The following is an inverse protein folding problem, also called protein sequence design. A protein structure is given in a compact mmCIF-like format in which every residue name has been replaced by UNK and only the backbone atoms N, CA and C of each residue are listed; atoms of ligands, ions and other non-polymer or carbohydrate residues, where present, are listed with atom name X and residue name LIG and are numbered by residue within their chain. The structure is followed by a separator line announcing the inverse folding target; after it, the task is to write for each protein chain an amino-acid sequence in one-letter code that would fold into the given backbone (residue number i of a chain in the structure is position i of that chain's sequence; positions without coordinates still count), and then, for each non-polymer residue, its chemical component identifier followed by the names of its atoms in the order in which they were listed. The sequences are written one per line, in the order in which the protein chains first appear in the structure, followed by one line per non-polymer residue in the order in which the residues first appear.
data_IF_582839153688
#
_entry.id   IF_582839153688
#
_cell.length_a   1.000
_cell.length_b   1.000
_cell.length_c   1.000
_cell.angle_alpha   90.00
_cell.angle_beta   90.00
_cell.angle_gamma   90.00
#
_symmetry.space_group_name_H-M   'P 1'
#
loop_
_entity.id
_entity.type
_entity.pdbx_description
1 polymer ?
#
# COMPACT_ATOMS: atom_id res chain seq x y z
N UNK A 1 -2.73 -8.00 -23.72
CA UNK A 1 -1.55 -6.91 -24.66
C UNK A 1 -0.33 -8.19 -24.34
N UNK A 2 0.28 -8.43 -25.37
CA UNK A 2 2.00 -8.56 -25.24
C UNK A 2 2.43 -7.50 -25.64
N UNK A 3 2.72 -6.62 -24.96
CA UNK A 3 3.43 -5.31 -25.00
C UNK A 3 4.75 -5.92 -24.72
N UNK A 4 5.86 -5.88 -26.22
CA UNK A 4 6.81 -5.85 -26.04
C UNK A 4 7.17 -4.62 -25.31
N UNK A 5 7.37 -4.92 -24.12
CA UNK A 5 8.07 -3.40 -23.45
C UNK A 5 9.56 -3.74 -23.56
N UNK A 6 10.01 -2.61 -24.46
CA UNK A 6 11.31 -2.33 -24.30
C UNK A 6 12.03 -1.81 -22.90
N UNK A 7 12.45 -3.08 -22.23
CA UNK A 7 12.69 -3.09 -20.92
C UNK A 7 13.47 -1.50 -19.91
N UNK A 8 13.69 -0.51 -20.60
CA UNK A 8 14.49 0.46 -20.39
C UNK A 8 13.67 1.27 -20.13
N UNK A 9 12.96 1.28 -18.82
CA UNK A 9 12.48 2.73 -18.53
C UNK A 9 13.46 3.99 -18.37
N UNK A 10 13.75 5.04 -18.10
CA UNK A 10 14.53 5.89 -17.47
C UNK A 10 15.85 5.30 -16.67
N UNK A 11 17.07 5.43 -17.03
CA UNK A 11 17.96 5.21 -15.96
C UNK A 11 18.12 5.85 -15.03
N UNK A 12 19.24 5.70 -13.76
CA UNK A 12 19.14 6.36 -12.64
C UNK A 12 20.06 7.68 -12.66
N UNK A 13 20.68 7.71 -13.79
CA UNK A 13 21.36 8.99 -14.08
C UNK A 13 20.39 10.23 -14.87
N UNK A 14 19.40 9.54 -15.82
CA UNK A 14 18.29 10.26 -15.97
C UNK A 14 17.39 10.89 -15.21
N UNK A 15 16.51 9.61 -13.87
CA UNK A 15 16.04 9.69 -13.15
C UNK A 15 16.27 10.93 -12.12
N UNK A 16 17.68 10.89 -11.88
CA UNK A 16 18.10 12.26 -11.21
C UNK A 16 18.66 13.72 -11.34
N UNK A 17 18.06 13.86 -12.87
CA UNK A 17 18.16 15.08 -13.59
C UNK A 17 16.54 15.73 -13.38
N UNK A 18 15.45 14.67 -13.21
CA UNK A 18 14.24 15.06 -13.26
C UNK A 18 13.96 16.09 -11.94
N UNK A 19 13.32 16.66 -11.80
CA UNK A 19 12.49 17.73 -10.66
C UNK A 19 11.88 16.38 -9.67
N UNK A 20 12.24 16.51 -8.45
CA UNK A 20 11.51 16.50 -7.54
C UNK A 20 10.22 16.09 -7.41
N UNK A 21 9.53 14.94 -7.33
CA UNK A 21 8.06 14.65 -7.50
C UNK A 21 7.96 15.11 -6.11
N UNK A 22 6.78 15.74 -5.75
CA UNK A 22 5.79 16.19 -4.60
C UNK A 22 4.43 15.38 -4.79
N UNK A 23 3.90 15.15 -3.20
CA UNK A 23 2.29 14.35 -3.36
C UNK A 23 1.17 14.88 -4.49
N UNK A 24 1.64 16.46 -4.58
CA UNK A 24 0.17 16.73 -6.15
C UNK A 24 0.82 16.06 -7.07
N UNK A 25 2.06 15.63 -7.67
CA UNK A 25 2.37 14.97 -8.89
C UNK A 25 1.96 13.44 -9.10
N UNK A 26 2.07 13.18 -7.72
CA UNK A 26 1.32 11.67 -7.76
C UNK A 26 0.00 11.63 -7.94
N UNK A 27 -0.83 12.85 -7.05
CA UNK A 27 -2.43 13.08 -7.10
C UNK A 27 -2.76 13.35 -8.67
N UNK A 28 -1.80 13.79 -9.94
CA UNK A 28 -2.64 14.35 -10.56
C UNK A 28 -2.56 13.09 -11.49
N UNK A 29 -1.10 12.57 -11.32
CA UNK A 29 -0.74 11.38 -12.18
C UNK A 29 -1.52 9.98 -11.85
N UNK A 30 -2.28 10.19 -11.00
CA UNK A 30 -3.69 9.28 -10.39
C UNK A 30 -4.79 9.59 -10.59
N UNK A 31 -5.35 10.79 -11.33
CA UNK A 31 -6.04 11.34 -11.34
C UNK A 31 -6.88 11.38 -10.76
N UNK A 32 -6.84 12.41 -9.76
CA UNK A 32 -6.95 12.37 -8.25
C UNK A 32 -7.30 13.81 -8.00
N UNK A 33 -6.25 14.70 -8.83
CA UNK A 33 -6.12 16.77 -8.64
C UNK A 33 -5.90 16.63 -10.42
N UNK A 34 -6.94 17.66 -10.68
CA UNK A 34 -6.05 18.28 -12.10
C UNK A 34 -4.64 19.30 -12.15
N UNK A 35 -4.08 19.15 -13.01
CA UNK A 35 -2.77 19.64 -13.28
C UNK A 35 -3.24 21.07 -13.40
N UNK A 36 -2.26 21.73 -12.55
CA UNK A 36 -2.35 23.08 -12.20
C UNK A 36 -1.61 23.71 -13.68
N UNK A 37 -0.43 22.76 -14.42
CA UNK A 37 0.10 23.49 -15.28
C UNK A 37 -0.85 22.47 -16.47
N UNK A 38 -0.95 23.12 -18.07
CA UNK A 38 -1.41 21.98 -19.01
C UNK A 38 -0.41 20.96 -19.67
N UNK A 39 0.79 20.08 -18.82
CA UNK A 39 1.49 19.54 -19.06
C UNK A 39 1.74 17.95 -19.71
N UNK A 40 0.07 17.96 -20.32
CA UNK A 40 -0.47 16.52 -20.53
C UNK A 40 -0.89 15.64 -19.86
N UNK A 41 -0.27 15.49 -18.36
CA UNK A 41 -0.61 14.59 -17.48
C UNK A 41 -2.00 14.17 -17.28
N UNK A 42 -2.93 15.18 -17.04
CA UNK A 42 -4.33 14.83 -17.43
C UNK A 42 -5.03 13.85 -18.26
N UNK A 43 -4.29 14.07 -19.51
CA UNK A 43 -5.26 12.99 -20.67
C UNK A 43 -4.36 11.79 -20.80
N UNK A 44 -3.15 11.20 -20.05
CA UNK A 44 -2.66 10.17 -20.24
C UNK A 44 -3.88 8.90 -19.79
N UNK A 45 -4.11 7.57 -20.26
CA UNK A 45 -4.90 6.92 -20.24
C UNK A 45 -4.27 5.57 -19.51
N UNK A 46 -5.01 5.11 -18.54
CA UNK A 46 -4.97 4.21 -17.49
C UNK A 46 -3.48 3.38 -17.53
N UNK A 47 -3.36 2.78 -18.71
CA UNK A 47 -1.91 1.96 -19.04
C UNK A 47 -1.11 2.98 -18.86
N UNK A 48 -0.87 4.33 -19.94
CA UNK A 48 0.25 4.97 -19.39
C UNK A 48 0.56 5.77 -18.07
N UNK A 49 -0.62 5.81 -17.21
CA UNK A 49 -0.49 6.10 -15.99
C UNK A 49 0.16 5.20 -15.07
N UNK A 50 0.07 3.63 -15.43
CA UNK A 50 0.60 2.51 -14.68
C UNK A 50 2.12 2.89 -14.91
N UNK A 51 2.50 2.66 -16.29
CA UNK A 51 3.93 2.65 -16.76
C UNK A 51 4.65 3.70 -15.83
N UNK A 52 4.02 5.60 -16.43
CA UNK A 52 4.79 6.23 -15.77
C UNK A 52 4.83 6.32 -14.26
N UNK A 53 3.66 5.65 -13.52
CA UNK A 53 4.02 5.55 -11.82
C UNK A 53 4.92 4.52 -11.72
N UNK A 54 4.97 3.05 -12.30
CA UNK A 54 6.14 2.31 -11.69
C UNK A 54 7.51 2.26 -12.43
N UNK A 55 7.55 2.87 -13.47
CA UNK A 55 8.93 3.33 -14.30
C UNK A 55 9.67 4.47 -14.23
N UNK A 56 8.81 6.00 -14.03
CA UNK A 56 9.24 6.95 -13.85
C UNK A 56 9.01 7.94 -12.28
N UNK A 57 8.07 7.58 -11.71
CA UNK A 57 7.85 8.36 -10.00
C UNK A 57 7.62 7.53 -9.26
N UNK A 58 7.74 6.25 -9.01
CA UNK A 58 8.23 5.74 -7.91
C UNK A 58 10.11 5.39 -7.57
N UNK A 59 10.50 4.80 -8.40
CA UNK A 59 12.23 5.26 -9.21
C UNK A 59 12.59 6.03 -9.01
N UNK A 60 12.02 7.22 -9.12
CA UNK A 60 12.62 8.65 -9.10
C UNK A 60 12.63 9.12 -7.83
N UNK A 61 11.16 8.74 -6.78
CA UNK A 61 11.34 9.23 -5.42
C UNK A 61 12.23 8.55 -4.47
N UNK A 62 12.20 7.11 -4.88
CA UNK A 62 13.18 6.21 -4.12
C UNK A 62 14.70 6.29 -4.19
N UNK A 63 15.30 7.18 -5.07
CA UNK A 63 16.40 7.72 -5.07
C UNK A 63 16.54 8.75 -4.26
N UNK A 64 15.34 9.69 -3.69
CA UNK A 64 15.63 10.62 -2.39
C UNK A 64 16.28 9.80 -1.34
N UNK A 65 16.31 10.91 -0.35
CA UNK A 65 16.49 10.68 1.13
C UNK A 65 14.74 10.08 2.09
N UNK A 66 15.57 9.15 2.81
CA UNK A 66 13.79 8.33 2.98
C UNK A 66 13.31 9.35 4.37
N UNK A 67 13.86 10.20 5.04
CA UNK A 67 12.59 11.34 4.54
C UNK A 67 12.03 12.33 4.04
N UNK A 68 12.94 12.89 2.68
CA UNK A 68 12.13 13.18 1.37
C UNK A 68 11.06 12.19 1.26
N UNK A 69 11.16 10.98 0.98
CA UNK A 69 10.09 10.04 0.48
C UNK A 69 9.54 10.10 2.18
N UNK A 70 9.87 10.16 3.20
CA UNK A 70 8.31 10.10 3.66
C UNK A 70 7.45 11.25 4.34
N UNK A 71 8.20 12.36 3.65
CA UNK A 71 7.33 14.04 3.66
C UNK A 71 6.45 13.42 2.49
N UNK A 72 6.89 13.44 1.47
CA UNK A 72 5.81 13.09 0.05
C UNK A 72 4.67 11.96 0.48
N UNK A 73 5.17 11.11 1.18
CA UNK A 73 4.00 9.79 1.51
C UNK A 73 3.43 10.43 2.68
N UNK A 74 3.63 11.01 4.01
CA UNK A 74 2.97 11.42 4.23
C UNK A 74 1.59 12.63 4.09
N UNK A 75 2.34 13.44 3.31
CA UNK A 75 1.60 14.66 2.50
C UNK A 75 0.62 14.41 1.71
N UNK A 76 0.97 13.43 0.79
CA UNK A 76 -0.34 12.40 0.13
C UNK A 76 -0.99 11.61 0.79
N UNK A 77 -0.84 10.64 1.64
CA UNK A 77 -1.66 9.79 2.26
C UNK A 77 -2.52 10.92 3.07
N UNK A 78 -2.18 12.00 3.68
CA UNK A 78 -3.44 12.46 4.55
C UNK A 78 -4.35 13.22 3.80
N UNK A 79 -3.65 13.87 2.37
CA UNK A 79 -4.53 14.38 1.36
C UNK A 79 -5.61 13.59 0.41
N UNK A 80 -5.16 12.65 0.00
CA UNK A 80 -5.26 12.04 -1.19
C UNK A 80 -5.54 10.70 -1.21
N UNK A 81 -5.49 9.52 0.62
CA UNK A 81 -5.43 8.43 0.33
C UNK A 81 -7.13 8.01 0.07
N UNK A 82 -7.94 9.09 0.57
CA UNK A 82 -9.67 8.57 0.18
C UNK A 82 -9.49 8.10 -0.84
N UNK A 83 -9.37 9.17 -1.51
CA UNK A 83 -10.14 9.00 -2.63
C UNK A 83 -9.19 8.12 -3.98
N UNK A 84 -7.72 7.91 -3.54
CA UNK A 84 -6.90 6.50 -3.81
C UNK A 84 -7.88 5.21 -3.62
N UNK A 85 -7.79 5.08 -2.78
CA UNK A 85 -8.75 3.92 -2.23
C UNK A 85 -10.18 3.72 -2.77
N UNK A 86 -11.18 4.57 -2.86
CA UNK A 86 -12.16 4.73 -3.67
C UNK A 86 -11.97 4.82 -5.16
N UNK A 87 -10.79 5.31 -5.95
CA UNK A 87 -10.48 4.79 -6.88
C UNK A 87 -10.30 3.25 -7.36
N UNK A 88 -9.60 2.45 -6.00
CA UNK A 88 -8.57 1.82 -6.87
C UNK A 88 -10.16 0.80 -6.55
N UNK A 89 -10.94 0.85 -5.53
CA UNK A 89 -12.34 0.26 -5.17
C UNK A 89 -13.12 -0.06 -6.81
N UNK A 90 -13.41 1.52 -7.21
CA UNK A 90 -13.99 1.51 -8.33
C UNK A 90 -13.12 1.87 -9.76
N UNK A 91 -12.31 1.59 -10.28
CA UNK A 91 -11.31 1.18 -11.02
C UNK A 91 -11.88 2.33 -12.66
N UNK A 92 -11.07 2.93 -12.74
CA UNK A 92 -11.44 3.63 -14.37
C UNK A 92 -11.81 2.49 -15.33
N UNK A 93 -12.75 2.55 -16.64
CA UNK A 93 -12.62 1.60 -17.60
C UNK A 93 -11.49 1.66 -18.16
N UNK A 94 -11.42 0.73 -18.50
CA UNK A 94 -9.67 0.66 -19.95
C UNK A 94 -9.98 0.73 -21.00
N UNK A 95 -9.81 0.20 -21.99
CA UNK A 95 -9.76 0.40 -23.60
C UNK A 95 -9.96 -0.85 -24.03
N UNK A 96 -9.25 -2.37 -23.05
CA UNK A 96 -9.70 -3.20 -23.65
C UNK A 96 -11.11 -3.94 -23.08
N UNK A 97 -11.70 -4.66 -23.81
CA UNK A 97 -12.63 -5.46 -23.68
C UNK A 97 -12.86 -6.51 -23.30
N UNK A 98 -11.49 -7.20 -23.34
CA UNK A 98 -11.39 -8.59 -23.03
C UNK A 98 -11.52 -8.98 -21.52
N UNK A 99 -12.01 -9.88 -21.05
CA UNK A 99 -12.24 -10.32 -19.55
C UNK A 99 -10.97 -10.02 -18.56
N UNK A 100 -10.17 -11.00 -19.44
CA UNK A 100 -8.71 -10.87 -18.76
C UNK A 100 -7.36 -9.80 -18.22
N UNK A 101 -8.06 -9.02 -19.33
CA UNK A 101 -7.40 -7.11 -18.99
C UNK A 101 -8.44 -7.00 -18.51
N UNK A 102 -9.53 -6.80 -18.17
CA UNK A 102 -10.01 -5.67 -16.76
C UNK A 102 -9.66 -6.67 -16.29
N UNK A 103 -9.90 -7.36 -15.32
CA UNK A 103 -9.57 -8.69 -14.22
C UNK A 103 -8.04 -8.17 -13.69
N UNK A 104 -7.55 -8.69 -14.78
CA UNK A 104 -5.65 -7.84 -14.53
C UNK A 104 -5.86 -6.39 -14.13
N UNK A 105 -6.27 -5.33 -14.93
CA UNK A 105 -6.45 -3.85 -14.69
C UNK A 105 -7.17 -3.50 -12.68
N UNK A 106 -8.15 -4.52 -13.06
CA UNK A 106 -8.48 -4.37 -11.45
C UNK A 106 -7.86 -4.73 -10.62
N UNK A 107 -7.09 -5.14 -10.45
CA UNK A 107 -6.29 -5.10 -9.21
C UNK A 107 -4.62 -4.96 -9.47
N UNK A 108 -4.55 -4.78 -10.54
CA UNK A 108 -2.99 -3.90 -11.20
C UNK A 108 -3.08 -2.41 -11.74
N UNK A 109 -3.54 -1.71 -11.21
CA UNK A 109 -3.52 -0.25 -11.35
C UNK A 109 -2.69 0.66 -10.71
N UNK A 110 -2.52 1.83 -11.26
CA UNK A 110 -1.92 2.61 -10.36
C UNK A 110 -2.33 3.48 -9.08
N UNK A 111 -3.41 2.97 -8.43
CA UNK A 111 -4.09 3.19 -7.08
C UNK A 111 -3.22 1.86 -6.80
N UNK A 112 -3.21 1.15 -7.37
CA UNK A 112 -2.73 -0.21 -6.00
C UNK A 112 -1.39 -0.42 -6.07
N UNK A 113 -0.57 0.27 -6.54
CA UNK A 113 0.83 0.41 -6.91
C UNK A 113 1.32 1.26 -5.89
N UNK A 114 -0.08 2.90 -6.03
CA UNK A 114 -0.08 3.59 -4.98
C UNK A 114 0.05 3.30 -3.62
N UNK A 115 -0.88 2.23 -2.94
CA UNK A 115 -1.42 1.87 -1.92
C UNK A 115 -0.67 0.77 -1.07
N UNK A 116 0.06 0.03 -2.11
CA UNK A 116 1.53 -0.81 -1.57
C UNK A 116 2.69 0.09 -1.58
N UNK A 117 2.98 0.76 -2.43
CA UNK A 117 3.86 1.78 -1.57
C UNK A 117 3.76 3.00 -0.33
N UNK A 118 2.75 2.82 -0.60
CA UNK A 118 2.07 3.58 1.08
C UNK A 118 1.80 3.09 2.36
N UNK A 119 1.58 1.68 2.64
CA UNK A 119 0.66 0.80 3.18
C UNK A 119 1.41 1.23 4.69
N UNK A 120 2.99 1.54 4.69
CA UNK A 120 4.12 1.54 5.52
C UNK A 120 3.61 2.95 6.57
N UNK A 121 2.82 3.79 5.77
CA UNK A 121 2.79 5.12 6.16
C UNK A 121 1.77 5.47 7.37
N UNK A 122 1.75 5.91 8.31
CA UNK A 122 0.97 6.07 9.90
C UNK A 122 -0.65 6.97 9.57
N UNK A 123 -0.44 7.69 8.13
CA UNK A 123 -1.72 8.41 7.52
C UNK A 123 -2.65 7.18 7.20
N UNK A 124 -2.05 5.87 6.69
CA UNK A 124 -2.72 5.16 5.67
C UNK A 124 -3.30 3.83 6.99
N UNK A 125 -2.73 4.02 8.11
CA UNK A 125 -3.32 3.09 9.46
C UNK A 125 -4.03 3.55 10.23
N UNK A 126 -3.88 5.12 10.04
CA UNK A 126 -4.96 6.81 10.91
C UNK A 126 -6.65 5.90 10.37
N UNK A 127 -6.56 6.21 9.01
CA UNK A 127 -7.40 5.94 7.66
C UNK A 127 -7.95 4.45 8.27
N UNK A 128 -7.17 3.62 7.91
CA UNK A 128 -8.25 2.14 8.49
C UNK A 128 -8.41 2.08 9.62
N UNK A 129 -8.32 2.73 10.77
CA UNK A 129 -8.52 2.52 11.83
C UNK A 129 -10.01 3.90 12.31
N UNK A 130 -10.38 4.71 11.38
CA UNK A 130 -11.07 5.82 11.42
C UNK A 130 -12.65 5.75 11.30
N UNK A 131 -13.20 6.37 12.29
CA UNK A 131 -14.81 5.76 12.43
C UNK A 131 -15.51 6.80 11.40
N UNK A 132 -14.86 7.95 10.97
CA UNK A 132 -15.30 8.82 9.91
C UNK A 132 -16.11 8.33 9.00
N UNK A 133 -17.45 8.87 7.90
CA UNK A 133 -17.90 8.29 6.87
C UNK A 133 -17.50 8.43 5.69
N UNK A 134 -15.85 9.25 5.97
CA UNK A 134 -14.97 9.16 4.60
C UNK A 134 -14.28 8.04 4.56
N UNK A 135 -13.79 7.51 5.76
CA UNK A 135 -12.67 6.49 5.75
C UNK A 135 -13.78 5.36 5.78
N UNK A 136 -14.71 5.46 5.55
CA UNK A 136 -15.72 3.78 5.50
C UNK A 136 -15.46 2.34 4.56
N UNK A 137 -14.81 3.39 3.52
CA UNK A 137 -13.88 2.14 2.49
C UNK A 137 -12.58 1.36 3.06
N UNK A 138 -12.18 2.20 3.88
CA UNK A 138 -11.06 1.55 4.57
C UNK A 138 -11.24 0.15 4.83
N UNK A 139 -12.32 0.10 5.33
CA UNK A 139 -12.94 -1.44 6.19
C UNK A 139 -13.32 -2.23 5.17
N UNK A 140 -13.89 -1.78 3.31
CA UNK A 140 -14.42 -2.41 2.32
C UNK A 140 -12.85 -3.02 1.66
N UNK A 141 -11.72 -2.18 1.76
CA UNK A 141 -10.88 -2.65 0.76
C UNK A 141 -10.30 -4.12 1.37
N UNK A 142 -9.93 -4.69 2.22
CA UNK A 142 -9.49 -6.10 2.34
C UNK A 142 -10.46 -6.91 1.70
N UNK A 143 -12.17 -6.69 1.26
CA UNK A 143 -12.34 -7.87 0.46
C UNK A 143 -12.38 -7.43 -0.74
N UNK A 144 -12.57 -6.36 -1.24
CA UNK A 144 -12.07 -5.76 -2.46
C UNK A 144 -10.73 -6.91 -3.21
N UNK A 145 -9.87 -5.98 -2.10
CA UNK A 145 -8.55 -6.57 -2.83
C UNK A 145 -8.45 -8.53 -2.75
N UNK A 146 -8.49 -9.34 -1.47
CA UNK A 146 -9.02 -10.49 -1.48
C UNK A 146 -10.28 -11.25 -3.02
N UNK A 147 -11.34 -10.43 -3.01
CA UNK A 147 -12.26 -10.69 -4.40
C UNK A 147 -10.86 -11.13 -5.97
N UNK A 148 -10.47 -9.82 -5.61
CA UNK A 148 -9.35 -9.64 -6.70
C UNK A 148 -8.37 -10.77 -7.03
N UNK A 149 -7.42 -11.01 -5.49
CA UNK A 149 -6.75 -11.86 -5.74
C UNK A 149 -7.46 -13.30 -6.01
N UNK A 150 -8.19 -13.43 -5.47
CA UNK A 150 -9.08 -14.64 -6.21
C UNK A 150 -9.27 -14.78 -7.50
N UNK A 151 -10.51 -14.05 -7.94
CA UNK A 151 -10.65 -13.95 -9.15
C UNK A 151 -9.06 -14.67 -10.03
N UNK A 152 -7.89 -13.61 -9.93
CA UNK A 152 -6.44 -13.72 -11.15
C UNK A 152 -5.99 -15.16 -10.50
N UNK A 153 -6.05 -15.24 -9.03
CA UNK A 153 -5.13 -16.31 -8.22
C UNK A 153 -5.55 -17.58 -9.00
N UNK A 154 -6.60 -18.22 -9.38
CA UNK A 154 -7.29 -19.08 -9.41
C UNK A 154 -7.12 -19.34 -11.20
N UNK A 155 -7.04 -17.99 -11.90
CA UNK A 155 -6.98 -18.07 -13.33
C UNK A 155 -5.49 -18.31 -13.53
N UNK A 156 -5.05 -17.98 -12.73
CA UNK A 156 -3.06 -17.92 -12.95
C UNK A 156 -2.16 -18.97 -12.39
N UNK A 157 -2.89 -19.96 -11.53
CA UNK A 157 -2.20 -20.95 -10.48
C UNK A 157 -1.88 -22.11 -11.76
N UNK A 158 -2.36 -22.45 -12.61
CA UNK A 158 -1.81 -23.17 -14.01
C UNK A 158 -0.54 -22.86 -14.53
N UNK A 159 -0.39 -21.46 -14.83
CA UNK A 159 0.33 -20.98 -15.32
C UNK A 159 1.79 -21.07 -14.16
N UNK A 160 1.42 -20.42 -13.00
CA UNK A 160 2.23 -20.19 -11.86
C UNK A 160 3.13 -21.81 -11.70
N UNK A 161 2.33 -23.20 -12.10
CA UNK A 161 3.01 -24.27 -12.10
C UNK A 161 3.51 -24.68 -13.44
N UNK A 162 3.11 -24.73 -14.38
CA UNK A 162 3.50 -25.23 -15.16
C UNK A 162 3.39 -23.67 -16.24
N UNK A 163 4.44 -22.77 -16.09
CA UNK A 163 4.56 -22.08 -17.71
C UNK A 163 4.82 -21.91 -18.82
N UNK A 164 3.94 -21.41 -19.56
CA UNK A 164 3.64 -21.88 -21.54
C UNK A 164 5.35 -20.68 -21.57
N UNK A 165 5.72 -19.88 -20.91
CA UNK A 165 6.14 -18.98 -21.20
C UNK A 165 7.06 -18.35 -20.28
N UNK A 166 8.93 -18.57 -20.07
CA UNK A 166 9.57 -18.39 -19.75
C UNK A 166 9.72 -16.60 -18.87
N UNK A 167 10.37 -16.43 -17.94
CA UNK A 167 9.75 -15.68 -17.18
C UNK A 167 8.70 -15.04 -16.63
N UNK A 168 7.30 -15.37 -17.62
CA UNK A 168 5.80 -15.12 -17.32
C UNK A 168 5.66 -15.61 -15.32
N UNK A 169 6.52 -16.73 -14.67
CA UNK A 169 6.39 -16.45 -13.68
C UNK A 169 6.50 -15.78 -12.54
N UNK A 170 7.95 -15.32 -12.88
CA UNK A 170 8.19 -14.39 -11.49
C UNK A 170 7.84 -12.81 -12.09
N UNK A 171 7.05 -12.46 -13.23
CA UNK A 171 5.47 -11.27 -13.76
C UNK A 171 4.65 -11.35 -12.65
N UNK A 172 3.94 -13.11 -12.59
CA UNK A 172 3.13 -12.72 -12.25
C UNK A 172 3.25 -13.11 -10.32
N UNK A 173 4.24 -13.43 -9.72
CA UNK A 173 4.64 -13.78 -8.52
C UNK A 173 5.35 -12.53 -8.02
N UNK A 174 5.57 -11.30 -8.69
CA UNK A 174 5.71 -9.56 -8.72
C UNK A 174 4.40 -9.82 -8.04
N UNK A 175 3.87 -9.42 -8.94
CA UNK A 175 2.45 -8.82 -9.31
C UNK A 175 1.31 -9.26 -7.87
N UNK A 176 1.12 -10.70 -7.89
CA UNK A 176 0.33 -11.54 -6.97
C UNK A 176 0.98 -10.79 -5.71
N UNK A 177 2.27 -11.47 -5.40
CA UNK A 177 3.06 -10.92 -4.53
C UNK A 177 3.03 -9.49 -3.61
N UNK A 178 3.21 -8.19 -4.37
CA UNK A 178 2.27 -7.16 -4.55
C UNK A 178 1.08 -6.78 -3.40
N UNK A 179 -0.06 -7.78 -4.61
CA UNK A 179 -1.21 -7.74 -3.76
C UNK A 179 -1.64 -8.42 -2.49
N UNK A 180 -1.09 -9.81 -2.47
CA UNK A 180 -1.06 -10.48 -1.36
C UNK A 180 -0.21 -9.66 -0.10
N UNK A 181 0.68 -8.59 -0.24
CA UNK A 181 1.21 -7.95 1.03
C UNK A 181 0.46 -7.00 1.52
N UNK A 182 -0.20 -5.81 0.47
CA UNK A 182 -1.57 -4.99 0.71
C UNK A 182 -2.29 -5.71 1.21
N UNK A 183 -2.96 -7.25 1.27
CA UNK A 183 -4.01 -8.05 2.03
C UNK A 183 -3.51 -8.09 2.99
N UNK A 184 -2.58 -8.72 3.49
CA UNK A 184 -2.01 -8.98 4.73
C UNK A 184 -1.63 -7.73 5.70
N UNK A 185 -1.26 -6.51 4.90
CA UNK A 185 -1.54 -5.45 6.13
C UNK A 185 -2.81 -5.08 6.38
N UNK A 186 -3.64 -5.09 5.49
CA UNK A 186 -5.07 -4.53 5.84
C UNK A 186 -5.57 -5.56 6.51
N UNK A 187 -5.46 -6.65 6.38
CA UNK A 187 -6.06 -8.13 7.47
C UNK A 187 -4.93 -7.72 8.88
N UNK A 188 -4.04 -7.12 8.76
CA UNK A 188 -2.86 -6.91 9.65
C UNK A 188 -3.79 -5.64 10.68
N UNK A 189 -4.18 -4.96 9.76
CA UNK A 189 -5.00 -3.70 11.00
C UNK A 189 -6.36 -3.76 11.33
N UNK A 190 -7.33 -4.76 10.59
CA UNK A 190 -8.19 -4.59 11.33
C UNK A 190 -8.48 -6.39 11.96
N UNK A 191 -6.98 -6.66 12.28
CA UNK A 191 -6.87 -7.74 13.32
C UNK A 191 -8.01 -7.82 14.44
N UNK A 192 -8.26 -6.97 15.33
CA UNK A 192 -8.66 -6.50 16.30
C UNK A 192 -10.45 -6.26 15.99
N UNK A 193 -11.05 -6.12 14.57
CA UNK A 193 -12.19 -6.20 14.36
C UNK A 193 -12.90 -7.81 15.14
N UNK A 194 -14.21 -7.42 15.80
CA UNK A 194 -14.85 -8.82 16.17
C UNK A 194 -15.43 -9.14 14.95
N UNK A 195 -16.28 -8.95 14.57
CA UNK A 195 -16.71 -9.01 12.97
C UNK A 195 -15.73 -9.27 12.26
N UNK A 196 -14.88 -10.47 11.49
CA UNK A 196 -13.92 -10.68 10.45
C UNK A 196 -14.77 -10.63 9.45
N UNK A 197 -16.62 -11.23 9.25
CA UNK A 197 -16.68 -11.40 8.00
C UNK A 197 -17.09 -9.67 7.25
N UNK A 198 -16.99 -9.24 7.88
CA UNK A 198 -17.16 -7.33 7.62
C UNK A 198 -16.09 -7.05 7.01
N UNK A 199 -15.18 -7.64 7.29
CA UNK A 199 -13.47 -6.77 7.05
C UNK A 199 -13.49 -8.54 5.53
N UNK A 200 -13.26 -9.66 5.62
CA UNK A 200 -13.51 -10.02 4.48
C UNK A 200 -14.01 -11.72 4.62
N UNK A 201 -14.95 -12.02 3.48
CA UNK A 201 -16.05 -12.78 4.15
C UNK A 201 -15.64 -14.13 4.12
N UNK A 202 -15.66 -15.04 5.19
CA UNK A 202 -15.35 -16.20 5.38
C UNK A 202 -15.48 -17.17 4.53
N UNK A 203 -16.61 -17.34 3.67
CA UNK A 203 -16.28 -17.97 2.59
C UNK A 203 -15.54 -17.48 1.65
N UNK A 204 -14.65 -16.22 0.97
CA UNK A 204 -13.92 -15.80 0.19
C UNK A 204 -12.31 -16.16 1.15
N UNK A 205 -12.67 -16.35 2.41
CA UNK A 205 -11.14 -16.45 3.51
C UNK A 205 -10.86 -18.10 2.96
N UNK A 206 -11.88 -19.06 3.13
CA UNK A 206 -12.06 -20.38 2.79
C UNK A 206 -12.00 -20.70 1.58
N UNK A 207 -12.19 -20.04 0.54
CA UNK A 207 -12.16 -20.49 -0.75
C UNK A 207 -10.32 -19.46 -1.00
N UNK A 208 -9.92 -18.80 -0.27
CA UNK A 208 -8.46 -18.54 -0.59
C UNK A 208 -7.29 -18.94 0.09
N UNK A 209 -7.52 -19.68 1.23
CA UNK A 209 -7.21 -20.33 2.19
C UNK A 209 -5.54 -21.23 1.26
N UNK A 210 -6.59 -22.15 0.31
CA UNK A 210 -5.74 -23.15 0.00
C UNK A 210 -4.83 -22.90 -1.16
N UNK A 211 -4.69 -21.33 -2.12
CA UNK A 211 -4.22 -21.03 -2.60
C UNK A 211 -2.92 -20.39 -1.65
N UNK A 212 -3.52 -20.08 -0.75
CA UNK A 212 -2.34 -19.25 -0.09
C UNK A 212 -1.61 -20.07 0.66
N UNK A 213 -1.95 -21.23 1.43
CA UNK A 213 -1.01 -22.44 1.65
C UNK A 213 0.13 -22.95 0.16
N UNK A 214 -0.57 -23.05 -0.57
CA UNK A 214 0.20 -23.65 -1.68
C UNK A 214 0.87 -22.50 -2.10
N UNK A 215 1.00 -21.62 -2.21
CA UNK A 215 2.32 -20.20 -2.64
C UNK A 215 3.26 -20.21 -1.42
N UNK A 216 2.45 -20.01 -0.78
CA UNK A 216 3.19 -20.40 0.88
C UNK A 216 4.49 -21.54 0.85
N UNK A 217 3.79 -22.71 0.37
CA UNK A 217 4.81 -24.00 0.73
C UNK A 217 5.49 -24.11 -0.72
N UNK A 218 5.13 -23.51 -2.16
CA UNK A 218 5.24 -23.42 -3.42
C UNK A 218 7.25 -22.67 -3.61
N UNK A 219 6.57 -21.37 -2.70
CA UNK A 219 7.71 -20.67 -2.91
C UNK A 219 8.09 -19.61 -1.91
N UNK A 220 8.59 -21.22 -0.83
CA UNK A 220 9.56 -20.61 0.19
C UNK A 220 10.61 -20.30 0.19
N UNK A 221 10.65 -18.97 1.99
CA UNK A 221 11.95 -18.10 1.20
C UNK A 221 11.62 -17.27 0.68
N UNK A 222 10.65 -17.03 -0.78
CA UNK A 222 10.58 -16.02 -1.36
C UNK A 222 9.64 -14.97 -0.56
N UNK A 223 9.36 -13.54 -1.72
CA UNK A 223 8.43 -12.41 -1.12
C UNK A 223 7.67 -13.36 -1.13
N UNK A 224 6.72 -13.94 -2.35
CA UNK A 224 5.39 -14.03 -2.67
C UNK A 224 5.22 -15.32 -1.56
N UNK A 225 5.94 -15.89 -1.17
CA UNK A 225 5.57 -17.30 -0.31
C UNK A 225 5.85 -16.54 1.04
N UNK A 226 6.02 -15.56 1.34
CA UNK A 226 6.11 -15.33 2.63
C UNK A 226 5.41 -14.29 3.03
N UNK A 227 4.40 -13.62 2.13
CA UNK A 227 3.66 -12.96 2.52
C UNK A 227 2.38 -13.76 2.00
N UNK A 228 2.14 -14.56 1.52
CA UNK A 228 1.08 -15.41 1.13
C UNK A 228 0.95 -16.70 2.57
N UNK A 229 2.35 -16.87 3.19
CA UNK A 229 2.62 -17.47 4.78
C UNK A 229 1.39 -16.73 5.35
N UNK A 230 1.82 -15.44 5.45
CA UNK A 230 1.08 -14.40 6.34
C UNK A 230 -0.46 -14.38 6.48
N UNK A 231 -0.56 -13.80 5.16
CA UNK A 231 -2.15 -14.37 5.49
C UNK A 231 -2.60 -15.58 5.20
N UNK A 232 -2.11 -16.56 5.47
CA UNK A 232 -2.79 -18.28 5.46
C UNK A 232 -2.71 -18.25 6.99
N UNK A 233 -1.74 -17.36 7.80
CA UNK A 233 -1.61 -17.53 9.25
C UNK A 233 -2.74 -17.21 9.89
N UNK A 234 -2.90 -15.93 9.42
CA UNK A 234 -3.70 -15.22 10.12
C UNK A 234 -5.46 -15.30 9.87
N UNK A 235 -5.74 -16.23 8.62
CA UNK A 235 -7.29 -17.00 8.59
C UNK A 235 -7.12 -18.12 9.37
N UNK A 236 -6.07 -18.77 9.59
CA UNK A 236 -6.33 -20.60 10.03
C UNK A 236 -6.14 -20.45 11.56
N UNK A 237 -7.25 -20.83 12.16
CA UNK A 237 -6.91 -20.48 13.78
C UNK A 237 -5.75 -20.94 14.41
N UNK A 238 -5.73 -22.17 14.14
CA UNK A 238 -4.38 -23.35 14.13
C UNK A 238 -3.21 -22.54 13.93
N UNK A 239 -3.22 -21.64 13.04
CA UNK A 239 -1.49 -21.04 13.11
C UNK A 239 -1.73 -19.62 13.84
N UNK A 240 -2.98 -19.24 14.01
CA UNK A 240 -3.31 -17.81 14.23
C UNK A 240 -2.99 -17.48 15.37
N UNK A 241 -3.57 -18.33 16.58
CA UNK A 241 -3.19 -18.11 17.95
C UNK A 241 -2.01 -18.22 18.68
N UNK A 242 -0.94 -18.53 17.63
CA UNK A 242 0.88 -18.73 17.55
C UNK A 242 1.03 -17.12 17.65
N UNK A 243 2.57 -17.17 16.74
CA UNK A 243 3.70 -16.52 16.69
C UNK A 243 3.08 -15.23 15.58
N UNK A 244 2.19 -15.79 14.28
CA UNK A 244 1.81 -15.03 13.22
C UNK A 244 0.59 -13.62 13.80
N UNK A 245 0.11 -13.86 14.29
CA UNK A 245 -1.62 -13.39 15.53
C UNK A 245 -0.65 -12.27 16.34
N UNK A 246 0.77 -12.65 16.98
CA UNK A 246 1.52 -11.58 17.72
C UNK A 246 2.07 -10.81 17.18
N UNK A 247 2.69 -11.19 15.85
CA UNK A 247 3.19 -10.26 14.57
C UNK A 247 2.44 -9.61 14.21
N UNK A 248 1.30 -9.85 13.65
CA UNK A 248 0.12 -9.30 13.05
C UNK A 248 0.05 -7.57 14.42
N UNK A 249 -0.42 -7.98 15.31
CA UNK A 249 -0.60 -7.80 16.59
C UNK A 249 0.83 -6.75 16.66
N UNK A 250 2.11 -6.94 16.59
CA UNK A 250 2.93 -5.75 16.64
C UNK A 250 3.39 -4.96 14.91
N UNK A 251 2.72 -5.32 13.92
CA UNK A 251 2.38 -4.54 12.89
C UNK A 251 1.52 -3.48 12.81
N UNK A 252 0.43 -4.07 13.24
CA UNK A 252 -0.50 -2.51 13.67
C UNK A 252 -0.05 -1.74 14.71
N UNK A 253 0.70 -2.48 15.38
CA UNK A 253 1.16 -0.62 16.49
C UNK A 253 2.52 -0.02 15.65
N UNK A 254 3.06 -0.42 15.05
CA UNK A 254 3.97 -0.09 14.17
C UNK A 254 3.78 0.89 13.14
N UNK A 255 2.36 0.43 12.97
CA UNK A 255 2.06 0.89 11.51
C UNK A 255 1.47 2.13 12.08
N UNK A 256 1.35 2.95 13.68
CA UNK A 256 0.83 4.20 13.64
C UNK A 256 2.49 4.54 14.53
N UNK A 257 3.43 3.80 14.52
CA UNK A 257 4.23 4.45 15.30
C UNK A 257 4.36 4.88 16.95
N UNK A 258 3.34 4.22 17.82
CA UNK A 258 2.69 4.97 18.82
C UNK A 258 3.48 4.07 20.08
N UNK A 259 4.64 3.71 19.93
CA UNK A 259 4.50 2.28 21.22
C UNK A 259 6.38 3.34 21.61
N UNK A 260 6.64 4.21 20.54
CA UNK A 260 7.92 5.28 21.19
C UNK A 260 7.54 6.96 21.12
N UNK A 261 8.38 7.48 22.13
CA UNK A 261 8.19 9.01 21.40
C UNK A 261 9.00 9.19 20.54
N UNK A 262 7.73 9.91 19.42
CA UNK A 262 8.55 10.52 18.06
C UNK A 262 9.22 11.55 17.83
N UNK A 263 10.10 11.62 18.91
CA UNK A 263 11.51 12.87 18.89
C UNK A 263 12.64 11.74 18.96
N UNK A 264 13.26 11.75 17.60
CA UNK A 264 14.37 11.03 17.71
C UNK A 264 15.69 10.43 18.31
N UNK A 265 15.92 9.35 19.02
CA UNK A 265 16.80 8.94 19.82
C UNK A 265 16.00 9.23 21.57
N UNK A 266 14.44 9.66 21.58
CA UNK A 266 13.84 9.48 23.16
C UNK A 266 13.32 7.62 23.23
N UNK A 267 13.65 7.69 23.95
CA UNK A 267 13.37 6.12 24.22
C UNK A 267 12.12 5.91 24.79
N UNK A 268 11.46 6.66 25.60
CA UNK A 268 10.08 6.61 26.46
C UNK A 268 9.15 5.90 25.45
N UNK A 269 8.18 5.25 26.06
CA UNK A 269 7.37 4.44 25.41
C UNK A 269 6.39 4.28 26.51
N UNK A 270 6.10 4.98 27.83
CA UNK A 270 4.88 5.24 28.26
C UNK A 270 4.39 6.57 28.94
N UNK A 271 3.27 7.07 28.54
CA UNK A 271 2.73 8.51 28.93
C UNK A 271 2.55 9.30 27.80
N UNK A 272 2.86 8.77 26.34
CA UNK A 272 3.04 9.44 25.15
C UNK A 272 1.42 9.78 25.03
N UNK A 273 1.21 11.15 24.59
CA UNK A 273 0.50 12.48 24.13
C UNK A 273 0.46 11.88 22.45
N UNK A 274 -0.61 11.99 22.06
CA UNK A 274 -0.67 12.19 20.88
C UNK A 274 -0.63 13.41 20.29
N UNK A 275 -0.04 13.81 19.28
CA UNK A 275 0.12 15.19 18.33
C UNK A 275 -1.73 15.72 17.90
N UNK A 276 -2.23 16.88 18.76
CA UNK A 276 -3.74 17.27 18.42
C UNK A 276 -3.57 17.51 17.10
N UNK A 277 -2.58 17.78 15.68
CA UNK A 277 -3.38 17.75 14.62
C UNK A 277 -3.40 16.96 13.87
N UNK A 278 -2.32 15.91 13.62
CA UNK A 278 -2.37 14.80 13.14
C UNK A 278 -2.43 13.85 13.55
N UNK A 279 -2.42 13.37 14.58
CA UNK A 279 -2.43 12.25 15.73
C UNK A 279 -1.62 10.93 14.95
N UNK A 280 -1.04 11.00 14.54
CA UNK A 280 0.23 10.32 13.85
C UNK A 280 1.37 9.82 14.55
N UNK A 281 1.31 11.00 15.23
CA UNK A 281 2.96 10.83 15.97
C UNK A 281 2.36 11.11 17.72
N UNK A 282 3.45 10.29 18.57
CA UNK A 282 3.32 10.80 19.90
C UNK A 282 4.34 11.42 20.37
N UNK A 283 4.25 11.87 21.61
CA UNK A 283 5.20 12.79 22.35
C UNK A 283 5.30 12.20 24.23
N UNK A 284 6.31 12.15 24.68
CA UNK A 284 6.16 11.66 25.74
C UNK A 284 5.93 13.18 26.53
N UNK A 285 6.41 14.40 26.14
CA UNK A 285 5.36 15.38 26.73
C UNK A 285 6.00 16.88 25.60
N UNK A 286 5.22 18.20 25.86
CA UNK A 286 4.99 19.10 24.79
C UNK A 286 6.53 19.34 24.61
N UNK A 287 7.40 19.14 25.14
CA UNK A 287 8.95 20.26 24.92
C UNK A 287 9.32 19.04 23.67
N UNK A 288 9.46 17.76 24.03
CA UNK A 288 9.89 16.75 22.81
C UNK A 288 8.79 17.17 21.39
N UNK A 289 7.27 17.55 21.40
CA UNK A 289 6.80 17.89 20.36
C UNK A 289 7.74 19.44 19.72
N UNK A 290 7.79 20.17 20.70
CA UNK A 290 8.64 21.97 19.76
C UNK A 290 9.54 21.45 19.55
N UNK A 291 10.84 20.57 19.97
CA UNK A 291 12.08 20.28 19.38
C UNK A 291 12.06 19.42 18.50
N UNK A 292 11.24 18.26 18.14
CA UNK A 292 10.72 17.60 16.97
C UNK A 292 10.50 18.25 15.83
N UNK A 293 9.27 19.72 16.29
CA UNK A 293 8.79 20.43 15.02
C UNK A 293 10.13 20.85 14.38
N UNK A 294 11.00 21.48 15.10
CA UNK A 294 12.09 21.85 14.31
C UNK A 294 13.38 20.90 14.24
N UNK A 295 13.41 19.86 14.29
CA UNK A 295 14.38 18.91 14.37
C UNK A 295 15.39 19.43 13.11
N UNK A 296 16.96 19.75 13.85
CA UNK A 296 17.71 19.63 12.46
C UNK A 296 18.48 18.61 11.99
N UNK A 297 17.98 17.46 12.30
CA UNK A 297 18.38 16.02 11.82
C UNK A 297 17.44 15.34 10.93
N UNK A 298 17.07 15.03 9.96
CA UNK A 298 16.17 14.58 9.33
C UNK A 298 14.18 15.19 9.23
N UNK A 299 13.76 14.50 8.45
CA UNK A 299 12.02 14.94 8.23
C UNK A 299 11.68 15.25 10.11
N UNK A 300 11.13 16.93 9.84
CA UNK A 300 10.57 17.79 10.85
C UNK A 300 9.13 17.29 10.96
N UNK A 301 8.70 17.36 12.07
CA UNK A 301 7.10 16.99 12.27
C UNK A 301 6.35 17.87 11.53
N UNK A 302 6.83 19.01 11.84
CA UNK A 302 6.36 20.43 11.00
C UNK A 302 5.83 19.90 9.46
N UNK A 303 6.73 19.30 8.86
CA UNK A 303 6.59 18.75 6.76
C UNK A 303 5.42 17.66 7.05
N UNK A 304 5.51 16.73 8.02
CA UNK A 304 4.72 15.35 8.09
C UNK A 304 3.73 15.62 9.12
N UNK A 305 3.12 16.93 9.46
CA UNK A 305 2.34 17.17 10.26
C UNK A 305 1.12 17.77 9.41
N UNK A 306 0.00 16.83 8.90
CA UNK A 306 -0.98 17.21 8.32
C UNK A 306 -2.36 16.78 8.65
N UNK A 307 -3.67 17.41 9.17
CA UNK A 307 -5.12 17.69 9.28
C UNK A 307 -5.54 16.73 8.48
N UNK A 308 -6.02 15.60 8.79
CA UNK A 308 -7.24 14.78 7.65
C UNK A 308 -8.24 15.20 7.95
N UNK A 309 -9.06 15.35 7.14
CA UNK A 309 -10.48 15.49 6.70
C UNK A 309 -11.51 14.38 7.15
N UNK A 310 -10.85 12.95 6.72
CA UNK A 310 -11.19 11.58 7.68
C UNK A 310 -10.36 11.51 8.76
#
# INVERSE_FOLDING_TARGET
MNAGIDEDGPNREDLKKMNLFLSEDFAVLLGLKRSAINDGRSDLTEEERIFCLARVYLPRNAIESEEQQEIVWSRFCALYLPATIDRFINPPKITSTKPEDVARFRIFNPCSEMLVATQHNAYFAKYLRSKNVLAANGKILPRVVAERVAELGFAWEPELRNPSVDGLVDCYKSLLGSAVQLLSTLCAAFIKEDDQDVVVPKALRDKLKPLMKTWAQRYERQFFGDVSLRVWGLWSPELGNGWLGEEAKKVRKRSLNWEICGLPGCQVKTGLKACGKCQTVRYCNPEHQRTHWKYPFGAQHSQMCHRTEY
#
